data_IF_666913016581
#
_entry.id   IF_666913016581
#
_cell.length_a   1.000
_cell.length_b   1.000
_cell.length_c   1.000
_cell.angle_alpha   90.00
_cell.angle_beta   90.00
_cell.angle_gamma   90.00
#
_symmetry.space_group_name_H-M   'P 1'
#
loop_
_entity.id
_entity.type
_entity.pdbx_description
1 polymer ?
#
# COMPACT_ATOMS: atom_id res chain seq x y z
N UNK A 1 28.09 0.49 -0.63
CA UNK A 1 27.17 0.94 -1.15
C UNK A 1 25.99 1.41 -0.42
N UNK A 2 25.41 2.82 -0.49
CA UNK A 2 24.03 2.91 0.29
C UNK A 2 22.99 2.36 -0.36
N UNK A 3 21.70 2.63 0.12
CA UNK A 3 20.77 2.06 -0.33
C UNK A 3 20.48 2.49 -1.36
N UNK A 4 20.24 4.03 -1.54
CA UNK A 4 20.10 4.60 -2.66
C UNK A 4 20.96 4.40 -4.11
N UNK A 5 22.44 4.63 -3.65
CA UNK A 5 23.64 4.44 -4.44
C UNK A 5 23.20 2.77 -5.23
N UNK A 6 22.55 2.27 -4.45
CA UNK A 6 22.73 0.85 -5.32
C UNK A 6 21.27 0.55 -5.63
N UNK A 7 19.77 1.34 -5.71
CA UNK A 7 18.79 1.49 -6.50
C UNK A 7 18.90 2.07 -7.37
N UNK A 8 20.05 3.64 -7.39
CA UNK A 8 20.27 4.13 -8.99
C UNK A 8 21.14 3.49 -9.66
N UNK A 9 22.81 2.74 -8.76
CA UNK A 9 22.82 2.17 -9.93
C UNK A 9 22.44 0.78 -10.44
N UNK A 10 21.40 -0.26 -10.09
CA UNK A 10 20.30 -1.13 -10.75
C UNK A 10 19.93 -0.36 -11.68
N UNK A 11 18.87 0.89 -11.26
CA UNK A 11 18.01 1.56 -12.29
C UNK A 11 19.08 1.87 -13.95
N UNK A 12 20.28 2.48 -13.64
CA UNK A 12 21.16 2.39 -14.48
C UNK A 12 22.08 1.52 -15.17
N UNK A 13 21.55 0.11 -15.03
CA UNK A 13 22.06 -1.27 -15.18
C UNK A 13 23.75 -0.95 -15.74
N UNK A 14 23.92 -0.38 -14.15
CA UNK A 14 25.48 -0.52 -13.53
C UNK A 14 25.39 -1.48 -12.48
N UNK A 15 27.06 -2.07 -11.85
CA UNK A 15 27.43 -2.60 -10.95
C UNK A 15 26.84 -2.85 -9.58
N UNK A 16 26.25 -3.27 -9.05
CA UNK A 16 25.81 -3.06 -7.66
C UNK A 16 26.75 -4.32 -6.79
N UNK A 17 26.50 -3.45 -5.21
CA UNK A 17 27.25 -4.71 -4.28
C UNK A 17 26.96 -6.06 -3.90
N UNK A 18 25.58 -5.47 -4.15
CA UNK A 18 24.38 -7.02 -3.96
C UNK A 18 23.23 -6.50 -4.98
N UNK A 19 22.44 -7.74 -5.02
CA UNK A 19 20.93 -6.98 -5.88
C UNK A 19 20.01 -6.06 -4.85
N UNK A 20 19.34 -4.71 -5.28
CA UNK A 20 18.90 -3.97 -4.31
C UNK A 20 17.32 -5.40 -4.24
N UNK A 21 16.90 -5.15 -2.87
CA UNK A 21 15.54 -6.15 -2.94
C UNK A 21 14.84 -5.11 -1.67
N UNK A 22 13.73 -5.06 -2.04
CA UNK A 22 12.65 -5.37 -0.83
C UNK A 22 11.19 -6.09 -0.70
N UNK A 23 10.97 -6.13 0.62
CA UNK A 23 9.64 -6.74 0.72
C UNK A 23 8.61 -6.50 0.97
N UNK A 24 7.83 -6.57 0.94
CA UNK A 24 5.85 -5.91 1.94
C UNK A 24 5.56 -6.89 2.58
N UNK A 25 4.80 -6.47 3.07
CA UNK A 25 3.87 -7.39 4.37
C UNK A 25 2.36 -6.73 4.62
N UNK A 26 1.27 -7.74 4.86
CA UNK A 26 0.05 -6.75 5.39
C UNK A 26 0.33 -6.61 6.67
N UNK A 27 -0.13 -5.97 7.25
CA UNK A 27 -0.74 -5.59 8.64
C UNK A 27 -2.33 -5.52 8.98
N UNK A 28 -2.98 -6.85 9.17
CA UNK A 28 -4.30 -6.54 9.30
C UNK A 28 -4.46 -5.86 10.35
N UNK A 29 -5.81 -5.38 10.23
CA UNK A 29 -6.33 -4.05 10.77
C UNK A 29 -5.12 -2.88 11.47
N UNK A 30 -4.15 -3.20 11.09
CA UNK A 30 -3.14 -1.68 11.38
C UNK A 30 -3.11 -0.88 9.93
N UNK A 31 -2.98 -1.81 8.77
CA UNK A 31 -2.60 -1.19 7.42
C UNK A 31 -3.74 -0.09 7.09
N UNK A 32 -4.70 0.43 7.80
CA UNK A 32 -5.79 1.55 7.72
C UNK A 32 -5.51 2.35 8.19
N UNK A 33 -4.29 2.72 8.87
CA UNK A 33 -3.94 3.84 9.75
C UNK A 33 -2.81 3.96 9.04
N UNK A 34 -2.82 6.22 8.36
CA UNK A 34 -1.61 6.17 7.63
C UNK A 34 -0.56 6.02 8.52
N UNK A 35 -0.33 6.42 10.25
CA UNK A 35 0.80 6.13 11.26
C UNK A 35 1.06 4.85 11.18
N UNK A 36 0.27 3.82 11.65
CA UNK A 36 0.52 2.44 11.70
C UNK A 36 1.51 2.15 10.48
N UNK A 37 1.17 2.41 9.55
CA UNK A 37 1.29 2.29 8.35
C UNK A 37 2.94 1.92 8.08
N UNK A 38 2.88 3.56 8.09
CA UNK A 38 4.36 4.30 7.96
C UNK A 38 5.38 3.78 9.22
N UNK A 39 4.94 3.44 10.59
CA UNK A 39 5.72 2.93 11.29
C UNK A 39 6.28 1.43 10.91
N UNK A 40 5.11 0.85 10.67
CA UNK A 40 5.35 -0.70 10.61
C UNK A 40 6.23 -0.87 9.31
N UNK A 41 5.80 -0.08 8.39
CA UNK A 41 6.92 -0.63 7.20
C UNK A 41 8.14 -0.01 7.34
N UNK A 42 8.56 1.27 7.69
CA UNK A 42 9.88 1.74 8.27
C UNK A 42 10.37 0.33 9.25
N UNK A 43 10.03 0.05 10.49
CA UNK A 43 10.75 -1.24 10.99
C UNK A 43 10.85 -2.21 10.33
N UNK A 44 9.57 -2.96 9.28
CA UNK A 44 10.37 -3.65 8.38
C UNK A 44 11.77 -3.65 7.75
N UNK A 45 11.49 -2.52 7.65
CA UNK A 45 12.78 -1.81 6.23
C UNK A 45 13.76 -1.90 7.23
N UNK A 46 13.78 -1.17 8.62
CA UNK A 46 15.16 -1.20 9.66
C UNK A 46 15.53 -2.64 10.14
N UNK A 47 14.86 -3.55 9.90
CA UNK A 47 14.75 -5.34 10.19
C UNK A 47 15.76 -6.26 9.49
N UNK A 48 14.70 -5.19 7.92
CA UNK A 48 15.37 -6.54 7.00
C UNK A 48 16.73 -5.69 6.12
N UNK A 49 17.33 -4.86 6.40
CA UNK A 49 17.98 -3.76 5.74
C UNK A 49 17.54 -3.89 4.33
N UNK A 50 16.38 -3.61 3.95
CA UNK A 50 15.84 -3.46 2.97
C UNK A 50 15.97 -1.65 2.32
N UNK A 51 16.09 -2.18 0.62
CA UNK A 51 16.76 -0.89 -0.13
C UNK A 51 15.82 -0.09 -0.12
N UNK A 52 14.45 0.03 -0.48
CA UNK A 52 13.48 0.43 -0.39
C UNK A 52 12.51 0.24 0.47
N UNK A 53 11.31 1.13 0.55
CA UNK A 53 10.22 0.54 1.22
C UNK A 53 9.08 0.43 0.08
N UNK A 54 8.13 -0.34 0.18
CA UNK A 54 6.68 -0.35 -0.97
C UNK A 54 5.88 -0.34 0.34
N UNK A 55 5.42 0.87 0.26
CA UNK A 55 3.91 0.62 0.97
C UNK A 55 2.98 -0.16 0.39
N UNK A 56 2.20 -0.69 1.46
CA UNK A 56 1.44 -2.35 1.36
C UNK A 56 -0.10 -1.86 1.79
N UNK A 57 -0.96 -0.83 1.93
CA UNK A 57 -2.28 -0.85 2.30
C UNK A 57 -2.46 -2.40 1.94
N UNK A 58 -4.37 -2.23 2.98
CA UNK A 58 -4.96 -3.70 2.74
C UNK A 58 -5.31 -3.86 0.90
N UNK A 59 -5.84 -4.91 0.89
CA UNK A 59 -5.49 -4.96 -1.02
C UNK A 59 -6.91 -4.45 -1.50
N UNK A 60 -8.03 -4.05 -0.68
CA UNK A 60 -9.10 -3.22 -1.83
C UNK A 60 -9.17 -1.70 -1.00
N UNK A 61 -8.36 -1.28 -0.56
CA UNK A 61 -8.38 0.08 -0.33
C UNK A 61 -8.28 0.84 -1.82
N UNK A 62 -7.68 0.40 -2.68
CA UNK A 62 -7.93 0.63 -4.35
C UNK A 62 -9.31 0.74 -4.73
N UNK A 63 -10.39 0.14 -4.38
CA UNK A 63 -12.02 -0.28 -4.84
C UNK A 63 -12.69 0.77 -3.57
N UNK A 64 -12.46 0.69 -2.70
CA UNK A 64 -13.43 0.97 -1.63
C UNK A 64 -14.20 2.57 -1.68
N UNK A 65 -13.28 3.47 -2.28
CA UNK A 65 -13.98 4.77 -2.40
C UNK A 65 -14.88 4.83 -4.00
N UNK A 66 -14.98 3.54 -4.92
CA UNK A 66 -15.88 3.02 -6.05
C UNK A 66 -17.45 2.66 -5.00
N UNK A 67 -17.56 2.44 -3.94
CA UNK A 67 -18.48 2.10 -3.45
C UNK A 67 -18.41 0.35 -2.65
N UNK A 68 -17.36 0.03 -2.83
CA UNK A 68 -17.06 -1.61 -2.32
C UNK A 68 -17.46 -1.20 -1.04
N UNK A 69 -18.36 -2.03 -0.93
CA UNK A 69 -18.64 -2.61 0.96
C UNK A 69 -17.34 -3.90 1.61
N UNK A 70 -16.43 -3.43 2.80
CA UNK A 70 -16.09 -4.69 3.19
C UNK A 70 -16.53 -4.72 4.26
N UNK A 71 -16.40 -6.23 4.89
CA UNK A 71 -16.19 -7.22 5.82
C UNK A 71 -15.03 -7.01 6.48
N UNK A 72 -14.88 -5.98 7.45
CA UNK A 72 -13.81 -6.24 8.18
C UNK A 72 -13.90 -6.87 9.80
N UNK A 73 -13.72 -8.66 9.29
CA UNK A 73 -13.81 -9.15 10.55
C UNK A 73 -12.39 -8.59 11.60
N UNK A 74 -12.52 -8.28 13.08
CA UNK A 74 -11.95 -8.29 14.18
C UNK A 74 -10.72 -9.13 13.99
N UNK A 75 -9.44 -9.24 13.91
CA UNK A 75 -8.39 -10.33 13.94
C UNK A 75 -7.45 -9.93 12.78
N UNK A 76 -6.60 -11.08 13.12
CA UNK A 76 -5.62 -11.01 11.74
C UNK A 76 -5.90 -10.83 10.28
N UNK A 77 -6.80 -11.27 10.20
CA UNK A 77 -7.45 -11.40 8.60
C UNK A 77 -7.89 -9.99 7.90
N UNK A 78 -7.37 -9.74 6.83
CA UNK A 78 -7.64 -8.92 5.68
C UNK A 78 -9.24 -8.45 5.34
N UNK A 79 -9.53 -7.15 5.26
CA UNK A 79 -10.61 -7.40 5.04
C UNK A 79 -11.17 -7.77 3.56
N UNK A 80 -12.41 -8.62 3.89
CA UNK A 80 -13.10 -9.08 2.36
C UNK A 80 -14.07 -8.12 2.00
N UNK A 81 -14.15 -8.43 0.49
CA UNK A 81 -15.50 -7.82 -0.20
C UNK A 81 -16.89 -8.84 0.30
N UNK A 82 -17.60 -7.68 0.90
CA UNK A 82 -19.14 -7.58 1.18
C UNK A 82 -19.97 -7.61 0.40
N UNK A 83 -19.97 -6.55 -0.37
CA UNK A 83 -20.82 -6.26 -1.69
C UNK A 83 -19.84 -5.37 -2.71
N UNK A 84 -19.84 -5.51 -3.99
CA UNK A 84 -19.57 -4.88 -5.49
C UNK A 84 -21.03 -3.72 -5.54
N UNK A 85 -20.00 -2.60 -5.88
CA UNK A 85 -21.24 -1.52 -6.60
C UNK A 85 -22.00 -2.00 -7.79
N UNK A 86 -20.86 -2.94 -8.36
CA UNK A 86 -20.83 -3.44 -10.02
C UNK A 86 -22.20 -4.98 -9.81
N UNK A 87 -23.31 -4.61 -9.76
CA UNK A 87 -24.33 -6.19 -10.21
C UNK A 87 -24.77 -6.68 -11.21
N UNK A 88 -24.88 -5.66 -12.46
CA UNK A 88 -25.00 -5.78 -13.58
C UNK A 88 -24.00 -5.05 -14.26
N UNK A 89 -23.85 -5.31 -15.92
CA UNK A 89 -23.24 -4.22 -16.80
C UNK A 89 -23.08 -3.33 -16.98
N UNK A 90 -24.68 -2.65 -17.00
CA UNK A 90 -24.81 -1.02 -16.85
C UNK A 90 -24.31 -0.19 -15.28
N UNK A 91 -24.05 -1.21 -14.28
CA UNK A 91 -23.18 -0.14 -13.25
C UNK A 91 -22.11 0.47 -13.78
N UNK A 92 -21.26 -0.16 -14.45
CA UNK A 92 -20.12 0.59 -14.79
C UNK A 92 -20.17 1.92 -15.36
N UNK A 93 -21.61 2.42 -15.89
CA UNK A 93 -21.74 3.65 -16.61
C UNK A 93 -22.11 4.81 -14.98
N UNK A 94 -22.17 4.08 -14.09
CA UNK A 94 -22.52 5.03 -12.87
C UNK A 94 -21.14 5.27 -11.95
N UNK A 95 -20.13 4.61 -12.18
CA UNK A 95 -19.28 4.62 -11.76
C UNK A 95 -18.19 5.91 -11.96
N UNK A 96 -17.91 6.74 -11.15
CA UNK A 96 -17.52 8.17 -11.17
C UNK A 96 -16.09 8.16 -10.86
N UNK A 97 -15.07 8.98 -11.29
CA UNK A 97 -13.62 9.26 -10.83
C UNK A 97 -13.78 9.71 -9.69
N UNK A 98 -12.76 8.77 -9.09
CA UNK A 98 -12.47 9.60 -7.60
C UNK A 98 -11.30 10.54 -7.26
N UNK A 99 -11.13 11.01 -6.22
CA UNK A 99 -10.04 11.73 -6.02
C UNK A 99 -8.76 11.14 -5.55
N UNK A 100 -7.79 11.06 -6.03
CA UNK A 100 -6.29 10.50 -5.25
C UNK A 100 -6.12 11.31 -3.93
N UNK A 101 -6.62 12.48 -3.15
CA UNK A 101 -6.13 13.30 -2.55
C UNK A 101 -7.49 12.88 -1.12
N UNK A 102 -7.87 11.93 -1.17
CA UNK A 102 -9.23 11.88 -0.58
C UNK A 102 -9.17 10.60 -0.38
N UNK A 103 -10.30 9.62 0.62
CA UNK A 103 -10.39 8.71 1.07
C UNK A 103 -9.69 7.86 1.53
N UNK A 104 -9.61 6.38 0.73
CA UNK A 104 -8.52 5.46 1.04
C UNK A 104 -7.62 5.84 0.50
N UNK A 105 -6.93 6.45 -0.36
CA UNK A 105 -6.06 6.89 -1.31
C UNK A 105 -5.10 7.87 -0.47
N UNK A 106 -5.92 8.99 0.54
CA UNK A 106 -5.42 10.00 1.62
C UNK A 106 -4.57 8.72 2.54
N UNK A 107 -4.78 7.50 3.09
CA UNK A 107 -4.17 7.16 3.82
C UNK A 107 -2.46 6.34 3.20
N UNK A 108 -2.60 6.05 2.50
CA UNK A 108 -1.51 6.13 1.55
C UNK A 108 -0.21 7.02 1.25
N UNK A 109 -1.02 8.27 0.91
CA UNK A 109 -0.25 9.49 0.56
C UNK A 109 0.63 9.67 2.00
N UNK A 110 -0.36 9.98 3.37
CA UNK A 110 -0.39 10.68 4.40
C UNK A 110 0.80 9.22 4.80
N UNK A 111 0.69 8.02 4.87
CA UNK A 111 1.60 6.86 5.38
C UNK A 111 3.08 7.71 5.05
N UNK A 112 3.28 7.99 3.43
CA UNK A 112 4.64 8.02 2.75
C UNK A 112 5.25 9.31 3.56
N UNK A 113 3.83 10.34 3.69
CA UNK A 113 4.85 11.91 4.28
C UNK A 113 5.44 11.28 5.56
N UNK A 114 4.74 10.40 6.29
CA UNK A 114 4.79 10.22 7.88
C UNK A 114 6.64 9.57 7.60
N UNK A 115 6.70 8.63 6.79
CA UNK A 115 7.93 7.91 6.67
C UNK A 115 9.26 8.45 6.17
N UNK A 116 9.14 9.50 5.69
CA UNK A 116 9.87 10.48 4.80
C UNK A 116 10.27 11.27 5.71
#
# INVERSE_FOLDING_TARGET
MSHRARIEAALANLPTDRTPLSFWWHWANQDRSPRRLAELAVRLQQRLDMDFIKFSPYGLYSVVDWGVQLNVRGGPDTPILAESPIQKPDDWLKIMPVRSDAGEYLIVLEAQRIAH
#
